data_IF_767828647962
#
_entry.id   IF_767828647962
#
_cell.length_a   1.000
_cell.length_b   1.000
_cell.length_c   1.000
_cell.angle_alpha   90.00
_cell.angle_beta   90.00
_cell.angle_gamma   90.00
#
_symmetry.space_group_name_H-M   'P 1'
#
loop_
_entity.id
_entity.type
_entity.pdbx_description
1 polymer ?
#
# COMPACT_ATOMS: atom_id res chain seq x y z
N UNK A 1 -19.88 38.46 -6.02
CA UNK A 1 -19.08 38.38 -4.92
C UNK A 1 -18.46 36.87 -5.10
N UNK A 2 -17.16 36.05 -5.78
CA UNK A 2 -16.58 34.93 -4.59
C UNK A 2 -17.74 33.86 -5.08
N UNK A 3 -17.13 33.35 -6.44
CA UNK A 3 -17.52 31.95 -6.63
C UNK A 3 -16.09 31.29 -5.84
N UNK A 4 -16.08 30.47 -4.96
CA UNK A 4 -15.32 29.87 -4.23
C UNK A 4 -14.97 28.60 -5.17
N UNK A 5 -13.50 28.04 -5.73
CA UNK A 5 -13.16 27.06 -6.18
C UNK A 5 -13.39 26.07 -5.18
N UNK A 6 -14.44 24.92 -5.56
CA UNK A 6 -14.32 23.35 -5.27
C UNK A 6 -13.52 22.84 -6.29
N UNK A 7 -12.17 23.16 -6.03
CA UNK A 7 -11.25 21.99 -6.52
C UNK A 7 -12.20 20.44 -6.37
N UNK A 8 -12.24 19.96 -7.55
CA UNK A 8 -12.63 18.79 -7.44
C UNK A 8 -11.57 17.68 -6.59
N UNK A 9 -11.77 17.17 -5.53
CA UNK A 9 -10.51 16.68 -4.97
C UNK A 9 -10.46 15.28 -5.49
N UNK A 10 -9.92 14.89 -6.81
CA UNK A 10 -10.05 14.21 -7.61
C UNK A 10 -8.29 13.57 -6.82
N UNK A 11 -8.33 11.92 -6.42
CA UNK A 11 -7.27 11.52 -6.55
C UNK A 11 -6.09 11.12 -7.30
N UNK A 12 -5.31 12.02 -7.58
CA UNK A 12 -4.54 11.80 -8.28
C UNK A 12 -3.57 10.47 -8.38
N UNK A 13 -4.14 8.94 -8.33
CA UNK A 13 -3.69 8.10 -8.36
C UNK A 13 -1.85 7.63 -8.90
N UNK A 14 -1.67 8.52 -8.99
CA UNK A 14 0.13 8.61 -9.58
C UNK A 14 0.76 9.09 -8.38
N UNK A 15 0.10 9.61 -7.72
CA UNK A 15 0.98 10.23 -6.16
C UNK A 15 1.12 8.55 -5.29
N UNK A 16 0.33 7.40 -5.52
CA UNK A 16 0.88 5.77 -5.19
C UNK A 16 1.24 5.82 -5.59
N UNK A 17 2.57 5.00 -5.76
CA UNK A 17 3.60 3.83 -6.66
C UNK A 17 2.65 2.76 -6.63
N UNK A 18 3.22 2.10 -8.21
CA UNK A 18 2.18 0.68 -8.27
C UNK A 18 2.83 -0.61 -7.30
N UNK A 19 2.76 -1.12 -6.96
CA UNK A 19 2.96 -2.42 -5.52
C UNK A 19 2.66 -3.49 -6.93
N UNK A 20 3.82 -4.67 -6.76
CA UNK A 20 3.38 -5.50 -7.56
C UNK A 20 4.19 -6.72 -6.59
N UNK A 21 4.20 -6.78 -5.46
CA UNK A 21 5.30 -7.95 -4.98
C UNK A 21 6.39 -8.27 -4.62
N UNK A 22 7.57 -7.10 -5.78
CA UNK A 22 8.39 -7.57 -5.65
C UNK A 22 9.23 -7.51 -4.31
N UNK A 23 10.08 -8.23 -4.30
CA UNK A 23 11.49 -8.27 -2.73
C UNK A 23 12.43 -7.14 -3.09
N UNK A 24 12.52 -6.26 -3.61
CA UNK A 24 12.72 -4.74 -3.32
C UNK A 24 11.74 -3.73 -3.09
N UNK A 25 10.78 -4.11 -3.10
CA UNK A 25 9.43 -3.15 -2.39
C UNK A 25 9.20 -3.16 -1.47
N UNK A 26 8.98 -2.64 -0.28
CA UNK A 26 8.12 -2.93 1.09
C UNK A 26 7.44 -2.50 1.30
N UNK A 27 6.11 -3.83 1.09
CA UNK A 27 4.65 -3.57 1.47
C UNK A 27 4.28 -2.81 2.47
N UNK A 28 5.16 -2.57 3.65
CA UNK A 28 4.63 -1.75 4.54
C UNK A 28 5.05 0.14 4.20
N UNK A 29 6.23 -0.02 3.75
CA UNK A 29 6.18 1.79 3.34
C UNK A 29 5.56 2.19 2.19
N UNK A 30 5.03 1.14 1.62
CA UNK A 30 3.89 1.21 0.31
C UNK A 30 2.56 1.29 0.72
N UNK A 31 2.30 0.64 2.03
CA UNK A 31 0.79 0.76 2.91
C UNK A 31 0.93 2.30 3.58
N UNK A 32 1.97 2.38 4.16
CA UNK A 32 1.90 3.49 4.82
C UNK A 32 2.29 4.71 4.00
N UNK A 33 2.51 4.98 2.73
CA UNK A 33 2.68 5.85 1.65
C UNK A 33 1.17 6.14 1.18
N UNK A 34 0.77 4.77 1.25
CA UNK A 34 -1.40 4.85 0.63
C UNK A 34 -1.99 5.86 1.43
N UNK A 35 -1.59 5.19 2.95
CA UNK A 35 -2.56 5.69 3.91
C UNK A 35 -2.60 7.34 4.09
N UNK A 36 -0.90 7.54 3.65
CA UNK A 36 -0.49 9.04 4.07
C UNK A 36 -1.15 10.35 2.90
N UNK A 37 -1.48 9.14 1.64
CA UNK A 37 -1.87 9.94 0.48
C UNK A 37 -3.13 9.90 1.25
N UNK A 38 -4.18 8.96 1.43
CA UNK A 38 -5.33 8.91 1.45
C UNK A 38 -6.05 10.08 2.41
N UNK A 39 -5.11 10.75 3.34
CA UNK A 39 -5.67 11.12 4.81
C UNK A 39 -4.92 12.52 3.96
N UNK A 40 -4.28 13.09 3.49
CA UNK A 40 -3.78 14.29 2.35
C UNK A 40 -4.98 14.80 2.14
N UNK A 41 -5.77 13.37 1.41
CA UNK A 41 -6.82 13.57 0.00
C UNK A 41 -8.28 13.89 0.32
N UNK A 42 -8.36 13.66 1.81
CA UNK A 42 -9.72 13.50 2.46
C UNK A 42 -10.48 12.72 2.40
N UNK A 43 -9.40 11.59 2.04
CA UNK A 43 -10.45 9.95 1.48
C UNK A 43 -10.09 8.86 2.53
N UNK A 44 -11.50 9.00 2.92
CA UNK A 44 -11.85 7.50 3.50
C UNK A 44 -11.82 6.67 3.73
N UNK A 45 -12.28 6.43 2.38
CA UNK A 45 -12.36 4.62 1.91
C UNK A 45 -11.00 4.14 1.27
N UNK A 46 -10.43 3.84 2.33
CA UNK A 46 -8.48 3.26 1.94
C UNK A 46 -8.50 2.17 1.39
N UNK A 47 -9.55 1.50 1.89
CA UNK A 47 -9.87 -0.30 1.03
C UNK A 47 -10.02 -0.21 -0.47
N UNK A 48 -11.06 0.99 -0.88
CA UNK A 48 -10.85 1.33 -2.33
C UNK A 48 -9.68 1.24 -3.04
N UNK A 49 -8.95 2.30 -2.14
CA UNK A 49 -8.13 2.86 -3.11
C UNK A 49 -6.80 1.59 -3.19
N UNK A 50 -6.63 0.70 -2.26
CA UNK A 50 -5.32 -0.13 -2.71
C UNK A 50 -5.38 -0.72 -3.56
N UNK A 51 -6.95 -1.77 -4.14
CA UNK A 51 -6.47 -2.58 -5.29
C UNK A 51 -6.49 -1.74 -6.67
N UNK A 52 -6.55 -0.24 -6.68
CA UNK A 52 -6.18 0.00 -7.87
C UNK A 52 -4.64 0.66 -8.55
N UNK A 53 -4.30 0.44 -6.94
CA UNK A 53 -2.68 0.72 -7.19
C UNK A 53 -1.82 -0.75 -7.27
N UNK A 54 -2.43 -1.60 -7.24
CA UNK A 54 -1.47 -3.33 -6.69
C UNK A 54 -1.74 -3.71 -8.36
N UNK A 55 -0.58 -4.60 -9.11
CA UNK A 55 -0.35 -5.19 -10.14
C UNK A 55 0.32 -6.51 -9.53
N UNK A 56 0.45 -6.88 -10.33
CA UNK A 56 1.31 -9.03 -10.90
C UNK A 56 0.58 -9.26 -9.59
N UNK A 57 1.73 -10.01 -8.26
CA UNK A 57 1.52 -11.13 -7.84
C UNK A 57 0.59 -10.48 -6.38
N UNK A 58 0.77 -8.81 -6.17
CA UNK A 58 0.08 -8.12 -5.12
C UNK A 58 -1.31 -8.11 -5.44
N UNK A 59 -1.57 -8.03 -6.71
CA UNK A 59 -3.44 -8.02 -6.96
C UNK A 59 -3.40 -9.72 -7.28
N UNK A 60 -2.70 -10.55 -7.69
CA UNK A 60 -3.60 -11.95 -7.56
C UNK A 60 -3.76 -12.66 -5.92
N UNK A 61 -2.80 -11.82 -4.56
CA UNK A 61 -3.38 -11.81 -3.69
C UNK A 61 -4.69 -11.27 -3.09
N UNK A 62 -4.41 -10.22 -3.25
CA UNK A 62 -5.97 -9.55 -3.34
C UNK A 62 -7.04 -10.30 -3.91
N UNK A 63 -7.27 -11.02 -5.12
CA UNK A 63 -8.16 -11.48 -5.96
C UNK A 63 -8.79 -12.98 -5.23
N UNK A 64 -8.03 -13.25 -3.99
CA UNK A 64 -7.85 -14.44 -2.94
C UNK A 64 -8.76 -14.27 -2.29
N UNK A 65 -9.07 -12.74 -1.90
CA UNK A 65 -9.79 -12.30 -0.63
C UNK A 65 -11.43 -12.40 -1.24
N UNK A 66 -12.50 -12.81 -0.40
CA UNK A 66 -13.38 -13.04 -0.34
C UNK A 66 -14.17 -11.22 -0.21
N UNK A 67 -15.51 -11.35 -0.82
CA UNK A 67 -16.38 -9.98 -0.88
C UNK A 67 -16.38 -9.43 0.80
N UNK A 68 -16.36 -10.04 1.87
CA UNK A 68 -16.27 -9.18 2.95
C UNK A 68 -15.02 -8.67 3.38
N UNK A 69 -14.00 -9.66 2.79
CA UNK A 69 -12.40 -9.61 3.59
C UNK A 69 -11.82 -8.24 2.45
N UNK A 70 -12.26 -8.08 1.24
CA UNK A 70 -12.12 -7.18 0.38
C UNK A 70 -13.08 -5.55 0.79
N UNK A 71 -13.78 -5.76 2.12
CA UNK A 71 -14.44 -4.90 2.37
C UNK A 71 -13.77 -4.02 4.09
N UNK A 72 -12.59 -4.84 3.68
CA UNK A 72 -12.23 -4.17 5.17
C UNK A 72 -10.48 -3.80 4.78
N UNK A 73 -10.30 -2.99 5.42
CA UNK A 73 -8.96 -2.92 5.19
C UNK A 73 -7.82 -3.49 5.84
N UNK A 74 -7.75 -3.79 7.11
CA UNK A 74 -7.23 -4.71 8.08
C UNK A 74 -7.43 -6.16 7.17
N UNK A 75 -8.65 -6.58 6.90
CA UNK A 75 -8.38 -8.02 6.17
C UNK A 75 -7.22 -8.03 4.92
N UNK A 76 -7.54 -6.74 4.10
CA UNK A 76 -6.22 -6.38 2.52
C UNK A 76 -5.05 -6.35 3.52
N UNK A 77 -4.67 -5.36 4.23
CA UNK A 77 -3.48 -5.49 4.97
C UNK A 77 -2.61 -6.25 5.63
N UNK A 78 -3.36 -7.20 5.92
CA UNK A 78 -2.96 -8.48 6.83
C UNK A 78 -2.92 -9.61 4.91
N UNK A 79 -3.56 -9.39 4.34
CA UNK A 79 -3.33 -10.85 3.50
C UNK A 79 -2.51 -9.98 2.55
N UNK A 80 -1.54 -8.65 2.09
CA UNK A 80 -0.86 -8.61 1.63
C UNK A 80 0.61 -8.66 2.91
N UNK A 81 0.62 -8.40 4.05
CA UNK A 81 1.78 -8.31 4.68
C UNK A 81 2.25 -9.86 4.95
N UNK A 82 0.80 -11.03 5.10
CA UNK A 82 1.41 -12.46 5.31
C UNK A 82 2.11 -12.57 4.22
N UNK A 83 1.86 -12.04 2.70
CA UNK A 83 2.31 -12.52 1.67
C UNK A 83 4.02 -11.75 0.80
N UNK A 84 3.71 -10.43 1.25
CA UNK A 84 5.08 -9.99 1.25
C UNK A 84 5.82 -9.20 2.02
N UNK A 85 5.43 -9.25 3.21
CA UNK A 85 6.56 -8.53 4.04
C UNK A 85 7.74 -9.77 4.77
N UNK A 86 8.54 -9.03 4.76
CA UNK A 86 9.95 -9.77 4.52
C UNK A 86 9.86 -10.53 6.16
N UNK A 87 10.45 -11.57 6.09
CA UNK A 87 10.85 -12.59 7.11
C UNK A 87 11.56 -12.02 8.50
N UNK A 88 11.44 -12.18 9.46
CA UNK A 88 11.96 -11.72 10.43
C UNK A 88 13.46 -12.08 10.17
N UNK A 89 13.84 -13.19 10.02
CA UNK A 89 15.31 -13.99 10.22
C UNK A 89 16.01 -13.27 8.68
N UNK A 90 15.22 -13.11 7.63
CA UNK A 90 15.59 -12.56 6.48
C UNK A 90 16.15 -10.70 6.78
N UNK A 91 14.67 -10.25 7.48
CA UNK A 91 15.23 -8.92 7.41
C UNK A 91 16.71 -9.05 8.45
N UNK A 92 16.69 -9.73 9.48
CA UNK A 92 17.98 -9.63 10.48
C UNK A 92 18.60 -10.09 9.81
N UNK A 93 19.34 -10.66 8.76
CA UNK A 93 20.37 -10.89 7.68
C UNK A 93 20.70 -9.72 7.05
N UNK A 94 19.71 -8.97 6.46
CA UNK A 94 20.05 -7.76 5.23
C UNK A 94 20.18 -6.81 6.86
N UNK A 95 19.73 -6.99 7.87
CA UNK A 95 20.29 -5.68 8.36
C UNK A 95 21.62 -5.90 9.22
N UNK A 96 22.50 -7.14 9.24
CA UNK A 96 23.44 -7.80 9.81
C UNK A 96 24.39 -7.30 8.38
N UNK A 97 23.92 -7.54 7.43
CA UNK A 97 25.02 -7.56 6.13
C UNK A 97 25.18 -6.41 5.66
N UNK A 98 24.31 -5.31 6.01
CA UNK A 98 24.92 -3.69 6.34
C UNK A 98 25.95 -3.59 6.62
N UNK A 99 27.22 -3.45 6.48
CA UNK A 99 28.31 -2.79 6.60
C UNK A 99 28.43 -1.79 6.81
N UNK A 100 28.12 -0.94 8.08
CA UNK A 100 28.44 0.30 7.83
C UNK A 100 29.85 0.57 7.40
N UNK A 101 29.87 1.17 6.36
CA UNK A 101 31.41 1.40 5.90
C UNK A 101 31.78 2.89 6.56
N UNK A 102 33.11 2.81 6.54
CA UNK A 102 34.18 4.24 7.61
C UNK A 102 33.57 5.46 7.37
#
# INVERSE_FOLDING_TARGET
MGSGNGVDKSLDLRLIPEFDGSPQQSVVEWLEKVELVCKLRDISDVASVIPLRLTGGAFAVYLQLNAQERSSIDKIKEALLAAFAADPFVAYDQFVSRKLGP
#
